data_IF_750563356963
#
_entry.id   IF_750563356963
#
_cell.length_a   1.000
_cell.length_b   1.000
_cell.length_c   1.000
_cell.angle_alpha   90.00
_cell.angle_beta   90.00
_cell.angle_gamma   90.00
#
_symmetry.space_group_name_H-M   'P 1'
#
loop_
_entity.id
_entity.type
_entity.pdbx_description
1 polymer ?
#
# COMPACT_ATOMS: atom_id res chain seq x y z
N UNK A 1 -18.55 -4.88 16.08
CA UNK A 1 -17.38 -4.26 16.18
C UNK A 1 -16.92 -3.28 14.94
N UNK A 2 -17.63 -2.54 14.30
CA UNK A 2 -17.27 -1.99 12.91
C UNK A 2 -16.60 -0.20 13.45
N UNK A 3 -16.91 0.05 14.84
CA UNK A 3 -17.09 1.43 15.01
C UNK A 3 -15.90 1.44 15.69
N UNK A 4 -14.66 0.91 16.27
CA UNK A 4 -13.63 1.46 17.37
C UNK A 4 -12.28 1.46 15.59
N UNK A 5 -12.73 0.74 14.81
CA UNK A 5 -11.46 0.93 13.69
C UNK A 5 -11.96 1.95 12.86
N UNK A 6 -12.69 2.40 12.65
CA UNK A 6 -13.24 4.21 12.27
C UNK A 6 -12.67 5.52 13.24
N UNK A 7 -13.20 5.18 14.81
CA UNK A 7 -12.55 6.65 15.43
C UNK A 7 -10.70 6.39 15.25
N UNK A 8 -10.29 5.74 15.43
CA UNK A 8 -8.61 5.74 15.46
C UNK A 8 -8.13 5.76 14.16
N UNK A 9 -8.30 5.38 13.08
CA UNK A 9 -7.74 5.53 11.75
C UNK A 9 -8.46 6.52 10.80
N UNK A 10 -9.69 7.01 11.42
CA UNK A 10 -10.37 8.31 10.70
C UNK A 10 -9.16 9.83 11.31
N UNK A 11 -9.47 9.00 12.73
CA UNK A 11 -8.39 10.69 13.39
C UNK A 11 -6.93 10.77 13.41
N UNK A 12 -6.47 9.48 12.65
CA UNK A 12 -5.12 9.71 12.28
C UNK A 12 -5.03 10.14 10.70
N UNK A 13 -6.49 9.14 9.75
CA UNK A 13 -6.46 10.23 8.26
C UNK A 13 -6.75 11.65 8.34
N UNK A 14 -7.60 11.59 8.92
CA UNK A 14 -7.60 13.68 9.15
C UNK A 14 -6.53 14.52 9.35
N UNK A 15 -5.64 14.24 10.08
CA UNK A 15 -3.94 14.31 10.30
C UNK A 15 -3.34 14.47 9.25
N UNK A 16 -3.09 13.23 8.58
CA UNK A 16 -2.42 12.72 7.67
C UNK A 16 -2.72 12.19 6.61
N UNK A 17 -3.17 12.18 5.33
CA UNK A 17 -3.95 11.31 4.72
C UNK A 17 -3.37 9.95 4.43
N UNK A 18 -3.55 8.86 5.40
CA UNK A 18 -2.69 7.83 5.19
C UNK A 18 -3.79 6.87 4.20
N UNK A 19 -4.96 7.17 3.96
CA UNK A 19 -5.74 6.50 2.92
C UNK A 19 -5.52 6.84 1.78
N UNK A 20 -5.71 7.81 1.42
CA UNK A 20 -5.57 8.74 0.28
C UNK A 20 -3.46 8.50 -0.61
N UNK A 21 -3.30 8.00 0.74
CA UNK A 21 -1.15 8.23 0.02
C UNK A 21 -1.21 6.66 -0.17
N UNK A 22 -1.76 5.78 0.45
CA UNK A 22 -1.54 4.84 -0.13
C UNK A 22 -2.78 4.27 -1.17
N UNK A 23 -3.53 4.64 -1.44
CA UNK A 23 -4.44 4.79 -2.39
C UNK A 23 -3.68 5.01 -3.87
N UNK A 24 -3.05 5.61 -3.88
CA UNK A 24 -1.79 6.50 -4.92
C UNK A 24 -0.59 5.69 -5.04
N UNK A 25 -0.82 5.27 -3.86
CA UNK A 25 0.97 4.78 -4.14
C UNK A 25 0.92 3.32 -4.47
N UNK A 26 -0.16 2.18 -3.86
CA UNK A 26 0.00 1.23 -3.50
C UNK A 26 -1.45 0.45 -4.40
N UNK A 27 -2.69 0.94 -4.08
CA UNK A 27 -3.81 0.08 -4.21
C UNK A 27 -4.06 0.62 -5.56
N UNK A 28 -4.27 1.80 -6.19
CA UNK A 28 -4.86 2.10 -7.34
C UNK A 28 -3.57 2.52 -8.31
N UNK A 29 -2.16 2.37 -8.04
CA UNK A 29 -1.03 2.72 -8.50
C UNK A 29 -1.18 1.56 -10.01
N UNK A 30 -1.39 2.31 -10.61
CA UNK A 30 -1.31 1.37 -12.63
C UNK A 30 -0.36 0.48 -12.77
N UNK A 31 -0.29 -0.79 -12.46
CA UNK A 31 0.97 -1.59 -12.59
C UNK A 31 0.92 -1.87 -14.10
N UNK A 32 1.84 -1.83 -14.85
CA UNK A 32 2.02 -3.05 -15.95
C UNK A 32 0.80 -3.97 -16.23
N UNK A 33 0.32 -4.09 -17.34
CA UNK A 33 -0.47 -5.28 -17.47
C UNK A 33 0.10 -6.92 -17.60
N UNK A 34 1.98 -6.03 -18.84
CA UNK A 34 2.19 -7.03 -19.30
C UNK A 34 4.16 -7.20 -18.73
N UNK A 35 3.29 -7.87 -16.98
CA UNK A 35 4.69 -8.49 -16.38
C UNK A 35 5.11 -9.55 -16.40
N UNK A 36 5.96 -9.80 -16.37
CA UNK A 36 7.00 -10.77 -17.09
C UNK A 36 7.85 -12.05 -15.49
N UNK A 37 7.47 -13.15 -15.17
CA UNK A 37 8.38 -13.35 -14.48
C UNK A 37 9.44 -12.84 -13.60
N UNK A 38 10.40 -12.25 -13.82
CA UNK A 38 11.29 -11.52 -13.51
C UNK A 38 11.68 -10.18 -13.19
N UNK A 39 10.59 -10.05 -12.80
CA UNK A 39 9.93 -8.38 -11.95
C UNK A 39 9.93 -9.44 -10.60
N UNK A 40 9.52 -10.36 -10.59
CA UNK A 40 9.73 -11.01 -9.03
C UNK A 40 11.09 -11.00 -8.09
N UNK A 41 11.92 -10.99 -9.19
CA UNK A 41 13.56 -10.77 -8.52
C UNK A 41 13.53 -9.33 -8.01
N UNK A 42 13.36 -8.39 -7.82
CA UNK A 42 13.16 -6.98 -7.72
C UNK A 42 12.39 -7.15 -6.13
N UNK A 43 11.18 -7.98 -5.89
CA UNK A 43 10.67 -8.15 -4.50
C UNK A 43 11.77 -8.98 -3.74
N UNK A 44 11.91 -10.17 -4.32
CA UNK A 44 13.21 -11.30 -3.50
C UNK A 44 14.48 -10.01 -3.17
N UNK A 45 14.89 -9.40 -3.76
CA UNK A 45 15.92 -8.56 -3.29
C UNK A 45 15.82 -7.97 -2.12
N UNK A 46 14.32 -7.32 -2.08
CA UNK A 46 14.36 -6.41 -0.95
C UNK A 46 13.79 -7.25 0.36
N UNK A 47 13.36 -8.59 0.07
CA UNK A 47 13.38 -10.02 1.28
C UNK A 47 14.67 -9.96 1.58
N UNK A 48 15.68 -10.51 0.28
CA UNK A 48 16.91 -10.66 1.19
C UNK A 48 18.26 -9.40 1.85
N UNK A 49 17.55 -8.44 1.64
CA UNK A 49 18.56 -7.28 2.29
C UNK A 49 17.52 -7.23 3.43
N UNK A 50 16.24 -7.86 4.15
CA UNK A 50 16.04 -7.42 5.67
C UNK A 50 17.07 -8.50 6.28
#
# INVERSE_FOLDING_TARGET
>A
MKKILTGTLGWVDDRIPVVSTWEKHLSKYYAPKNFNFWYIFGVLSMLVLV
#
